data_IF_630608315292
#
_entry.id   IF_630608315292
#
_cell.length_a   1.000
_cell.length_b   1.000
_cell.length_c   1.000
_cell.angle_alpha   90.00
_cell.angle_beta   90.00
_cell.angle_gamma   90.00
#
_symmetry.space_group_name_H-M   'P 1'
#
loop_
_entity.id
_entity.type
_entity.pdbx_description
1 polymer ?
#
# COMPACT_ATOMS: atom_id res chain seq x y z
N UNK A 1 19.70 -11.14 -21.02
CA UNK A 1 18.82 -10.05 -20.85
C UNK A 1 19.64 -9.81 -19.26
N UNK A 2 20.03 -8.44 -19.21
CA UNK A 2 20.27 -7.86 -18.06
C UNK A 2 19.31 -8.17 -17.13
N UNK A 3 19.44 -8.33 -15.51
CA UNK A 3 18.16 -8.61 -14.62
C UNK A 3 18.19 -7.01 -14.37
N UNK A 4 18.87 -6.13 -14.55
CA UNK A 4 18.31 -4.45 -14.42
C UNK A 4 17.15 -4.07 -15.29
N UNK A 5 16.87 -4.88 -16.42
CA UNK A 5 15.46 -4.83 -17.26
C UNK A 5 14.12 -5.41 -17.09
N UNK A 6 14.93 -6.25 -16.11
CA UNK A 6 13.62 -6.80 -15.27
C UNK A 6 12.95 -6.41 -14.06
N UNK A 7 14.00 -5.68 -13.32
CA UNK A 7 13.05 -4.82 -12.14
C UNK A 7 12.80 -3.68 -12.39
N UNK A 8 13.37 -2.96 -13.61
CA UNK A 8 12.16 -1.62 -13.81
C UNK A 8 10.78 -1.55 -13.87
N UNK A 9 10.20 -3.01 -14.18
CA UNK A 9 9.07 -3.09 -14.46
C UNK A 9 8.44 -3.27 -12.93
N UNK A 10 8.78 -3.71 -12.12
CA UNK A 10 8.63 -4.26 -10.58
C UNK A 10 8.12 -2.92 -9.89
N UNK A 11 9.48 -2.08 -10.09
CA UNK A 11 9.45 -0.63 -9.31
C UNK A 11 8.76 0.76 -9.51
N UNK A 12 8.09 0.53 -11.19
CA UNK A 12 7.64 1.58 -11.30
C UNK A 12 5.77 1.99 -11.66
N UNK A 13 5.49 0.92 -10.84
CA UNK A 13 3.70 1.43 -11.14
C UNK A 13 3.29 1.77 -9.82
N UNK A 14 4.14 3.09 -9.69
CA UNK A 14 3.25 3.71 -8.74
C UNK A 14 2.31 4.63 -9.32
N UNK A 15 1.32 4.49 -10.28
CA UNK A 15 0.35 5.28 -10.90
C UNK A 15 -0.64 5.97 -9.57
N UNK A 16 -0.07 7.50 -9.19
CA UNK A 16 -0.58 8.28 -8.31
C UNK A 16 -2.49 8.04 -8.22
N UNK A 17 -2.96 6.67 -7.86
CA UNK A 17 -3.97 6.20 -7.77
C UNK A 17 -4.98 7.80 -6.82
N UNK A 18 -6.43 7.59 -6.73
CA UNK A 18 -7.19 8.88 -6.20
C UNK A 18 -6.50 8.49 -5.23
N UNK A 19 -6.87 10.33 -4.70
CA UNK A 19 -5.85 10.56 -2.65
C UNK A 19 -7.08 9.70 -1.70
N UNK A 20 -6.82 8.15 -2.14
CA UNK A 20 -6.79 6.91 -1.03
C UNK A 20 -7.42 7.80 0.20
N UNK A 21 -8.04 7.98 1.13
CA UNK A 21 -8.49 8.37 2.19
C UNK A 21 -8.61 7.28 3.46
N UNK A 22 -7.45 6.67 4.48
CA UNK A 22 -7.67 5.88 5.17
C UNK A 22 -8.08 6.04 6.71
N UNK A 23 -8.96 5.23 7.54
CA UNK A 23 -9.25 5.70 8.73
C UNK A 23 -8.29 4.71 9.84
N UNK A 24 -7.83 5.22 10.83
CA UNK A 24 -7.14 4.23 11.44
C UNK A 24 -7.96 3.87 12.67
N UNK A 25 -8.16 2.45 12.11
CA UNK A 25 -8.56 1.60 13.31
C UNK A 25 -8.43 1.29 14.83
N UNK A 26 -7.51 2.31 14.99
CA UNK A 26 -6.85 2.22 16.49
C UNK A 26 -7.38 3.53 17.38
N UNK A 27 -7.34 4.63 16.13
CA UNK A 27 -7.91 6.18 17.16
C UNK A 27 -8.70 6.55 16.28
N UNK A 28 -9.60 6.12 15.02
CA UNK A 28 -10.74 6.88 13.87
C UNK A 28 -10.28 7.91 13.40
N UNK A 29 -8.96 7.93 13.72
CA UNK A 29 -8.80 9.74 12.89
C UNK A 29 -8.47 9.32 11.38
N UNK A 30 -8.44 9.74 10.11
CA UNK A 30 -8.97 10.10 8.59
C UNK A 30 -6.98 10.79 8.05
N UNK A 31 -6.38 10.30 7.58
CA UNK A 31 -5.17 10.80 7.12
C UNK A 31 -5.32 10.25 5.25
N UNK A 32 -4.24 11.06 4.78
CA UNK A 32 -4.09 10.12 3.27
C UNK A 32 -3.16 8.22 2.89
N UNK A 33 -3.60 7.76 2.71
CA UNK A 33 -3.18 6.33 2.25
C UNK A 33 -1.94 6.47 2.22
N UNK A 34 -0.92 7.62 1.85
CA UNK A 34 0.69 7.54 1.34
C UNK A 34 1.19 7.60 2.40
N UNK A 35 0.92 7.18 3.83
CA UNK A 35 1.55 6.74 4.82
C UNK A 35 1.33 5.07 5.49
N UNK A 36 2.63 4.44 5.84
CA UNK A 36 2.21 3.10 6.41
C UNK A 36 2.53 3.72 7.81
N UNK A 37 1.62 4.62 8.95
CA UNK A 37 1.84 4.72 10.02
C UNK A 37 0.35 6.40 10.55
N UNK A 38 -0.25 5.77 11.04
CA UNK A 38 -1.22 6.86 11.51
C UNK A 38 -0.45 8.37 12.40
N UNK A 39 -0.64 9.31 11.64
CA UNK A 39 0.23 10.36 12.27
C UNK A 39 -0.25 10.88 13.48
N UNK A 40 -1.93 10.43 13.91
CA UNK A 40 -2.48 11.10 15.08
C UNK A 40 -1.64 10.03 16.60
N UNK A 41 -1.45 8.90 16.38
CA UNK A 41 -1.29 7.75 17.22
C UNK A 41 0.01 7.19 17.12
N UNK A 42 0.11 7.36 15.54
CA UNK A 42 1.65 5.93 15.90
C UNK A 42 1.30 4.47 15.51
N UNK A 43 0.30 4.44 15.36
CA UNK A 43 -0.30 2.77 15.16
C UNK A 43 -0.20 2.77 13.65
N UNK A 44 0.29 1.29 13.40
CA UNK A 44 0.28 0.81 12.02
C UNK A 44 -0.47 -0.23 12.19
N UNK A 45 -1.17 -1.02 11.47
CA UNK A 45 -1.85 -1.89 10.82
C UNK A 45 -1.62 -2.72 9.67
N UNK A 46 -0.79 -3.82 10.04
CA UNK A 46 -0.34 -4.41 8.17
C UNK A 46 -1.96 -5.92 8.02
N UNK A 47 -3.00 -5.20 7.07
CA UNK A 47 -3.74 -5.89 6.61
C UNK A 47 -3.06 -7.38 5.78
N UNK A 48 -3.22 -8.10 5.75
CA UNK A 48 -2.39 -9.25 4.89
C UNK A 48 -4.05 -8.97 3.72
N UNK A 49 -3.16 -8.38 2.64
CA UNK A 49 -3.99 -8.86 1.29
C UNK A 49 -4.25 -10.60 0.86
N UNK A 50 -5.20 -11.13 1.13
CA UNK A 50 -5.07 -12.42 0.85
C UNK A 50 -4.63 -12.43 -0.52
N UNK A 51 -3.86 -12.94 -1.42
CA UNK A 51 -3.41 -13.80 -2.35
C UNK A 51 -3.80 -15.13 -3.06
N UNK A 52 -4.77 -15.42 -2.65
CA UNK A 52 -5.42 -16.53 -3.11
C UNK A 52 -5.99 -16.45 -4.20
N UNK A 53 -6.96 -14.92 -4.69
CA UNK A 53 -7.24 -14.31 -5.46
C UNK A 53 -6.79 -14.42 -6.79
N UNK A 54 -5.49 -13.84 -6.53
CA UNK A 54 -4.45 -13.52 -7.67
C UNK A 54 -3.60 -14.44 -8.22
N UNK A 55 -3.90 -15.95 -7.76
CA UNK A 55 -3.13 -16.85 -8.38
C UNK A 55 -3.65 -17.89 -9.48
N UNK A 56 -4.88 -17.88 -9.52
CA UNK A 56 -6.11 -18.46 -9.85
C UNK A 56 -6.82 -17.98 -11.21
N UNK A 57 -5.80 -16.92 -11.66
CA UNK A 57 -6.77 -16.06 -12.76
C UNK A 57 -5.50 -16.34 -14.20
#
# INVERSE_FOLDING_TARGET
>A
MSLARKLARVVCATDPGPEETYECKTCGATFSLDRQTCPDCGGCTIDRTDWDVVVSG
#
